data_IF_468320363679
#
_entry.id   IF_468320363679
#
_cell.length_a   1.000
_cell.length_b   1.000
_cell.length_c   1.000
_cell.angle_alpha   90.00
_cell.angle_beta   90.00
_cell.angle_gamma   90.00
#
_symmetry.space_group_name_H-M   'P 1'
#
loop_
_entity.id
_entity.type
_entity.pdbx_description
1 polymer ?
#
# COMPACT_ATOMS: atom_id res chain seq x y z
N UNK A 1 2.49 15.80 -11.30
CA UNK A 1 4.34 15.94 -10.80
C UNK A 1 4.01 16.80 -9.37
N UNK A 2 4.30 16.11 -8.96
CA UNK A 2 4.29 16.89 -7.41
C UNK A 2 5.89 17.34 -6.67
N UNK A 3 6.36 17.72 -6.33
CA UNK A 3 7.38 18.41 -5.45
C UNK A 3 7.09 18.04 -4.37
N UNK A 4 7.54 16.93 -3.79
CA UNK A 4 7.33 16.78 -1.80
C UNK A 4 7.69 17.91 -1.01
N UNK A 5 6.92 18.82 -0.28
CA UNK A 5 7.35 19.87 0.85
C UNK A 5 8.10 18.98 1.78
N UNK A 6 9.14 19.59 2.60
CA UNK A 6 9.68 18.88 3.74
C UNK A 6 8.51 18.59 4.97
N UNK A 7 8.80 17.72 5.23
CA UNK A 7 7.58 17.20 6.29
C UNK A 7 6.65 15.87 5.69
N UNK A 8 6.47 16.12 4.15
CA UNK A 8 5.14 15.29 3.91
C UNK A 8 5.63 13.52 3.79
N UNK A 9 6.51 13.57 3.66
CA UNK A 9 6.77 11.65 4.03
C UNK A 9 6.96 11.45 4.74
N UNK A 10 6.97 12.25 6.17
CA UNK A 10 6.61 11.36 7.44
C UNK A 10 5.44 12.27 8.16
N UNK A 11 4.37 12.77 6.81
CA UNK A 11 2.94 13.17 7.83
C UNK A 11 2.14 12.12 8.19
N UNK A 12 1.80 12.09 9.28
CA UNK A 12 0.56 10.81 9.72
C UNK A 12 -0.41 10.64 8.94
N UNK A 13 -0.74 11.80 8.06
CA UNK A 13 -2.02 11.39 7.40
C UNK A 13 -1.72 10.72 5.92
N UNK A 14 -0.79 11.24 5.34
CA UNK A 14 0.01 10.14 4.33
C UNK A 14 0.43 8.73 4.72
N UNK A 15 0.83 8.45 6.08
CA UNK A 15 0.60 6.86 6.54
C UNK A 15 -0.73 6.35 6.19
N UNK A 16 -1.34 7.52 7.07
CA UNK A 16 -2.82 6.70 7.85
C UNK A 16 -3.43 6.58 5.46
N UNK A 17 -3.04 6.93 4.74
CA UNK A 17 -4.14 7.27 3.59
C UNK A 17 -3.20 5.74 2.82
N UNK A 18 -2.08 5.28 3.22
CA UNK A 18 -1.33 4.00 3.19
C UNK A 18 -2.18 2.79 3.40
N UNK A 19 -2.90 2.69 4.51
CA UNK A 19 -3.51 1.92 5.53
C UNK A 19 -4.81 0.70 4.13
N UNK A 20 -4.68 -0.09 4.85
CA UNK A 20 -5.68 -1.28 4.06
C UNK A 20 -6.53 -0.85 4.56
N UNK A 21 -8.03 -0.73 3.87
CA UNK A 21 -9.41 -0.51 4.40
C UNK A 21 -10.29 -2.53 4.31
N UNK A 22 -9.63 -3.08 5.02
CA UNK A 22 -10.91 -4.46 4.80
C UNK A 22 -9.85 -5.03 4.07
N UNK A 23 -10.54 -5.07 2.95
CA UNK A 23 -10.17 -5.78 1.46
C UNK A 23 -9.39 -4.78 0.43
N UNK A 24 -9.53 -3.83 0.62
CA UNK A 24 -8.96 -2.80 0.15
C UNK A 24 -7.39 -2.61 0.04
N UNK A 25 -6.33 -3.04 -0.78
CA UNK A 25 -5.12 -2.26 -0.59
C UNK A 25 -4.95 -1.66 -1.69
N UNK A 26 -4.11 -0.01 -1.16
CA UNK A 26 -4.11 1.27 -1.66
C UNK A 26 -2.20 1.22 -2.48
N UNK A 27 -2.08 1.23 -4.25
CA UNK A 27 -1.31 1.12 -5.03
C UNK A 27 -0.45 2.78 -5.63
N UNK A 28 -1.02 3.62 -5.35
CA UNK A 28 -1.18 5.07 -5.98
C UNK A 28 0.33 5.28 -5.35
N UNK A 29 0.58 6.21 -6.49
CA UNK A 29 2.10 7.14 -6.61
C UNK A 29 2.14 7.99 -5.42
N UNK A 30 0.85 8.49 -5.47
CA UNK A 30 1.20 9.21 -4.09
C UNK A 30 1.14 9.34 -2.80
N UNK A 31 0.67 7.94 -3.03
CA UNK A 31 1.61 7.50 -1.34
C UNK A 31 2.80 7.64 -0.92
N UNK A 32 4.11 7.67 -1.90
CA UNK A 32 5.46 8.30 -1.82
C UNK A 32 5.61 9.09 -1.67
N UNK A 33 4.58 10.31 -1.87
CA UNK A 33 4.94 11.89 -1.88
C UNK A 33 5.42 11.80 -3.31
N UNK A 34 5.55 11.63 -4.29
CA UNK A 34 5.54 11.46 -5.72
C UNK A 34 5.25 11.40 -6.35
N UNK A 35 4.78 11.86 -7.50
CA UNK A 35 4.41 11.09 -9.07
C UNK A 35 4.76 10.61 -10.05
N UNK A 36 5.81 9.67 -9.75
CA UNK A 36 6.58 8.87 -10.93
C UNK A 36 6.23 7.46 -11.37
N UNK A 37 6.39 6.93 -12.05
CA UNK A 37 6.13 5.78 -12.55
C UNK A 37 6.63 4.43 -11.69
N UNK A 38 8.03 4.68 -11.31
CA UNK A 38 8.40 3.58 -10.44
C UNK A 38 8.25 3.83 -9.48
N UNK A 39 7.47 4.04 -8.92
CA UNK A 39 6.86 4.67 -7.50
C UNK A 39 5.18 3.95 -7.54
N UNK A 40 4.70 4.42 -8.34
CA UNK A 40 3.75 2.98 -8.85
C UNK A 40 3.44 2.16 -9.21
N UNK A 41 4.32 1.28 -9.65
CA UNK A 41 5.31 0.34 -9.95
C UNK A 41 5.40 -0.28 -8.25
N UNK A 42 6.29 0.24 -7.41
CA UNK A 42 6.88 -0.37 -6.20
C UNK A 42 5.88 -0.07 -5.49
N UNK A 43 4.77 0.74 -5.45
CA UNK A 43 3.52 0.50 -4.52
C UNK A 43 2.55 -0.50 -4.97
N UNK A 44 2.39 -0.77 -6.27
CA UNK A 44 1.62 -1.77 -6.78
C UNK A 44 2.13 -3.66 -6.18
N UNK A 45 3.69 -3.40 -6.10
CA UNK A 45 4.13 -4.53 -6.23
C UNK A 45 3.72 -4.62 -4.04
N UNK A 46 4.09 -4.05 -3.76
CA UNK A 46 4.10 -3.94 -2.39
C UNK A 46 2.38 -4.66 -1.81
N UNK A 47 1.65 -3.53 -2.46
CA UNK A 47 0.06 -4.21 -2.36
C UNK A 47 -0.18 -5.60 -2.93
N UNK A 48 0.07 -5.52 -3.73
CA UNK A 48 0.28 -7.34 -4.37
C UNK A 48 0.41 -8.43 -3.66
N UNK A 49 1.81 -7.95 -3.14
CA UNK A 49 2.72 -9.05 -1.84
C UNK A 49 1.39 -9.20 -1.01
N UNK A 50 1.21 -7.62 0.18
CA UNK A 50 -0.03 -7.70 1.03
C UNK A 50 -1.24 -8.71 0.67
N UNK A 51 -1.84 -8.27 -0.68
CA UNK A 51 -2.74 -9.46 -1.20
C UNK A 51 -2.90 -10.73 -0.97
N UNK A 52 -1.33 -11.05 -1.39
CA UNK A 52 -1.06 -12.54 -1.46
C UNK A 52 -0.98 -13.10 -0.12
N UNK A 53 -0.53 -12.54 0.64
CA UNK A 53 -0.32 -12.69 2.02
C UNK A 53 -1.66 -12.88 2.59
N UNK A 54 -2.26 -11.42 2.71
CA UNK A 54 -3.86 -11.78 3.67
C UNK A 54 -4.40 -13.40 2.66
N UNK A 55 -4.48 -13.35 1.46
CA UNK A 55 -5.29 -14.54 0.72
C UNK A 55 -4.10 -16.27 1.77
N UNK A 56 -3.24 -16.03 1.28
CA UNK A 56 -2.51 -17.45 2.39
C UNK A 56 -3.10 -17.66 3.50
N UNK A 57 -3.30 -16.25 4.27
CA UNK A 57 -3.45 -16.38 5.72
C UNK A 57 -4.84 -16.96 5.77
N UNK A 58 -6.06 -16.62 4.78
CA UNK A 58 -7.46 -16.86 4.81
C UNK A 58 -7.27 -18.99 4.26
N UNK A 59 -6.77 -19.04 3.90
CA UNK A 59 -5.98 -20.57 3.38
C UNK A 59 -5.77 -21.31 4.72
N UNK A 60 -4.95 -20.75 5.52
CA UNK A 60 -4.75 -21.87 6.47
C UNK A 60 -5.68 -21.75 7.71
N UNK A 61 -5.85 -20.41 7.65
CA UNK A 61 -7.91 -20.20 8.33
C UNK A 61 -8.98 -21.17 8.54
N UNK A 62 -8.97 -21.79 6.71
CA UNK A 62 -10.23 -22.15 6.65
C UNK A 62 -9.83 -23.65 6.26
N UNK A 63 -8.61 -24.64 7.58
CA UNK A 63 -8.77 -26.03 7.39
C UNK A 63 -9.33 -26.21 8.53
N UNK A 64 -10.36 -27.39 8.10
CA UNK A 64 -11.07 -27.86 9.07
C UNK A 64 -10.39 -28.90 9.93
N UNK A 65 -11.02 -29.29 11.10
CA UNK A 65 -10.23 -29.85 12.44
C UNK A 65 -11.38 -31.04 12.28
#
# INVERSE_FOLDING_TARGET
>A
MIVPTPGLRGDAALAALGTAQGRLHFAHADLSASSVFEEAYTRGTLAGQAVAQALGGTETSRRPT
#
